data_IF_232802250368
#
_entry.id   IF_232802250368
#
_cell.length_a   1.000
_cell.length_b   1.000
_cell.length_c   1.000
_cell.angle_alpha   90.00
_cell.angle_beta   90.00
_cell.angle_gamma   90.00
#
_symmetry.space_group_name_H-M   'P 1'
#
loop_
_entity.id
_entity.type
_entity.pdbx_description
1 polymer ?
#
# COMPACT_ATOMS: atom_id res chain seq x y z
N UNK A 1 2.67 9.46 -8.49
CA UNK A 1 2.68 10.63 -9.78
C UNK A 1 1.87 11.69 -9.08
N UNK A 2 2.58 13.24 -9.09
CA UNK A 2 1.91 13.66 -8.68
C UNK A 2 0.62 14.70 -9.66
N UNK A 3 -0.58 15.19 -8.80
CA UNK A 3 -1.58 15.37 -9.39
C UNK A 3 -0.96 16.63 -10.15
N UNK A 4 -0.42 17.29 -10.17
CA UNK A 4 -0.29 18.54 -11.09
C UNK A 4 0.34 17.74 -12.40
N UNK A 5 1.09 16.63 -12.44
CA UNK A 5 1.99 16.24 -13.50
C UNK A 5 0.76 14.95 -14.26
N UNK A 6 -0.49 14.39 -13.73
CA UNK A 6 -1.88 14.15 -13.95
C UNK A 6 -2.39 14.95 -14.62
N UNK A 7 -2.88 16.17 -13.98
CA UNK A 7 -3.75 17.27 -14.69
C UNK A 7 -2.50 18.01 -16.29
N UNK A 8 -1.26 17.99 -16.32
CA UNK A 8 -1.08 18.59 -17.36
C UNK A 8 -1.02 17.48 -18.17
N UNK A 9 -1.12 16.07 -18.16
CA UNK A 9 -1.31 14.51 -19.36
C UNK A 9 -2.79 14.42 -18.96
N UNK A 10 -3.43 14.95 -18.49
CA UNK A 10 -5.55 14.49 -18.61
C UNK A 10 -5.62 15.14 -20.04
N UNK A 11 -5.74 16.00 -20.28
CA UNK A 11 -6.17 16.08 -21.96
C UNK A 11 -5.91 15.02 -22.85
N UNK A 12 -4.10 14.76 -23.72
CA UNK A 12 -3.91 13.44 -24.09
C UNK A 12 -3.91 12.54 -23.65
N UNK A 13 -4.14 11.88 -22.22
CA UNK A 13 -5.01 10.68 -21.45
C UNK A 13 -6.37 10.85 -22.18
N UNK A 14 -7.32 11.59 -22.13
CA UNK A 14 -8.66 11.35 -22.22
C UNK A 14 -9.25 11.39 -23.72
N UNK A 15 -8.15 11.81 -24.56
CA UNK A 15 -8.15 11.40 -26.09
C UNK A 15 -7.83 9.87 -26.46
N UNK A 16 -6.80 8.97 -25.73
CA UNK A 16 -6.12 7.92 -26.04
C UNK A 16 -4.83 8.18 -26.77
N UNK A 17 -4.05 9.28 -26.68
CA UNK A 17 -2.73 10.05 -27.13
C UNK A 17 -1.26 9.57 -26.44
N UNK A 18 -2.17 9.33 -25.06
CA UNK A 18 -0.45 9.03 -24.20
C UNK A 18 0.12 7.47 -24.65
N UNK A 19 1.36 7.73 -24.99
CA UNK A 19 2.01 6.44 -24.71
C UNK A 19 2.50 5.97 -23.71
N UNK A 20 2.56 4.68 -23.80
CA UNK A 20 3.55 3.98 -22.72
C UNK A 20 4.95 4.46 -22.28
N UNK A 21 5.77 4.34 -21.58
CA UNK A 21 4.87 4.19 -20.55
C UNK A 21 4.14 5.03 -19.12
N UNK A 22 3.74 6.00 -20.18
CA UNK A 22 2.84 7.31 -19.38
C UNK A 22 1.48 7.35 -18.95
N UNK A 23 1.22 6.08 -20.01
CA UNK A 23 -0.43 5.99 -19.80
C UNK A 23 -0.17 5.22 -18.57
N UNK A 24 0.55 3.64 -18.36
CA UNK A 24 0.09 3.21 -17.13
C UNK A 24 0.42 4.15 -15.65
N UNK A 25 1.36 4.99 -16.00
CA UNK A 25 1.28 5.92 -14.66
C UNK A 25 -0.27 6.83 -14.63
N UNK A 26 0.02 6.99 -15.26
CA UNK A 26 -1.61 7.93 -15.40
C UNK A 26 -3.09 7.29 -15.04
N UNK A 27 -2.90 5.85 -15.50
CA UNK A 27 -4.49 4.72 -14.45
C UNK A 27 -3.78 4.40 -13.54
N UNK A 28 -3.02 4.39 -13.38
CA UNK A 28 -2.42 3.97 -11.71
C UNK A 28 -3.13 5.18 -10.56
N UNK A 29 -2.16 6.56 -11.09
CA UNK A 29 -2.58 7.64 -10.21
C UNK A 29 -4.26 8.00 -10.22
N UNK A 30 -5.18 7.85 -11.50
CA UNK A 30 -6.37 7.90 -11.48
C UNK A 30 -7.01 7.35 -10.85
N UNK A 31 -6.41 5.67 -10.44
CA UNK A 31 -7.21 4.38 -9.44
C UNK A 31 -6.70 4.71 -7.99
N UNK A 32 -5.65 5.79 -7.43
CA UNK A 32 -5.30 6.34 -6.59
C UNK A 32 -6.06 7.29 -5.92
N UNK A 33 -6.19 8.04 -6.83
CA UNK A 33 -6.58 9.75 -6.53
C UNK A 33 -7.88 9.90 -6.69
N UNK A 34 -8.74 10.26 -5.52
CA UNK A 34 -9.79 10.03 -5.77
C UNK A 34 -10.05 11.76 -6.30
N UNK A 35 -9.75 12.75 -6.23
CA UNK A 35 -9.94 14.31 -6.88
C UNK A 35 -9.35 14.36 -8.29
N UNK A 36 -8.67 13.55 -8.61
CA UNK A 36 -8.03 13.24 -9.92
C UNK A 36 -9.17 12.36 -10.64
N UNK A 37 -9.40 11.53 -10.09
CA UNK A 37 -10.69 10.60 -10.90
C UNK A 37 -12.13 11.12 -10.76
N UNK A 38 -12.48 12.48 -10.08
CA UNK A 38 -13.65 13.15 -9.86
C UNK A 38 -13.71 14.36 -11.49
N UNK A 39 -12.27 14.78 -11.27
CA UNK A 39 -11.80 15.74 -12.55
C UNK A 39 -11.54 15.33 -13.51
N UNK A 40 -11.26 13.71 -13.87
CA UNK A 40 -11.30 13.44 -14.93
C UNK A 40 -12.68 12.59 -15.36
N UNK A 41 -13.47 12.63 -14.58
CA UNK A 41 -14.96 11.81 -15.54
C UNK A 41 -15.41 13.78 -15.99
N UNK A 42 -15.54 14.72 -14.78
CA UNK A 42 -16.14 16.03 -15.51
C UNK A 42 -15.82 16.76 -16.51
N UNK A 43 -14.37 16.29 -16.80
CA UNK A 43 -14.02 16.72 -18.27
C UNK A 43 -14.29 15.49 -19.37
N UNK A 44 -14.43 14.42 -19.05
CA UNK A 44 -14.98 12.98 -20.02
C UNK A 44 -16.61 13.20 -20.40
N UNK A 45 -17.38 14.42 -19.05
CA UNK A 45 -18.92 14.52 -19.82
C UNK A 45 -18.93 15.54 -19.94
N UNK A 46 -18.13 16.42 -20.94
CA UNK A 46 -18.16 17.34 -21.73
C UNK A 46 -18.73 17.22 -22.98
N UNK A 47 -19.77 17.05 -23.54
CA UNK A 47 -20.37 15.87 -24.64
C UNK A 47 -20.74 16.69 -25.89
N UNK A 48 -20.63 16.09 -26.62
CA UNK A 48 -21.36 15.94 -28.26
C UNK A 48 -22.31 16.62 -28.33
N UNK A 49 -23.09 17.10 -27.18
CA UNK A 49 -24.21 17.74 -27.08
C UNK A 49 -23.85 19.34 -27.94
N UNK A 50 -23.00 20.21 -27.88
CA UNK A 50 -22.21 21.36 -27.83
C UNK A 50 -22.56 21.57 -29.62
N UNK A 51 -22.25 20.53 -30.37
CA UNK A 51 -22.99 20.45 -31.67
C UNK A 51 -24.17 20.63 -32.54
N UNK A 52 -25.20 19.54 -31.41
CA UNK A 52 -26.52 19.43 -31.90
C UNK A 52 -27.18 21.39 -32.36
N UNK A 53 -26.79 22.44 -31.53
CA UNK A 53 -27.28 23.50 -31.46
C UNK A 53 -26.91 24.32 -33.11
N UNK A 54 -26.03 23.75 -33.69
CA UNK A 54 -25.11 24.60 -34.66
C UNK A 54 -24.77 24.00 -36.06
N UNK A 55 -25.99 23.75 -36.87
CA UNK A 55 -25.91 23.62 -38.47
C UNK A 55 -27.19 23.26 -39.11
N UNK A 56 -28.27 24.49 -39.50
CA UNK A 56 -29.01 24.04 -40.61
C UNK A 56 -28.21 24.13 -41.91
N UNK A 57 -27.11 23.01 -42.16
CA UNK A 57 -26.69 23.09 -43.57
C UNK A 57 -27.24 22.53 -44.32
N UNK A 58 -27.41 23.37 -45.51
CA UNK A 58 -28.45 22.63 -46.58
C UNK A 58 -28.07 21.67 -47.39
N UNK A 59 -28.58 20.52 -47.94
CA UNK A 59 -28.35 19.62 -48.16
C UNK A 59 -27.60 20.09 -50.01
N UNK A 60 -26.66 19.73 -49.89
CA UNK A 60 -26.09 19.91 -51.15
C UNK A 60 -24.95 18.42 -51.73
N UNK A 61 -25.00 18.15 -52.49
CA UNK A 61 -24.54 16.33 -52.85
C UNK A 61 -23.63 16.30 -52.61
N UNK A 62 -22.42 16.30 -51.76
CA UNK A 62 -21.26 16.09 -51.14
C UNK A 62 -21.76 14.45 -51.06
N UNK A 63 -20.11 13.91 -52.57
CA UNK A 63 -20.34 12.43 -52.51
C UNK A 63 -20.31 11.91 -51.19
N UNK A 64 -20.57 10.60 -50.57
CA UNK A 64 -21.21 10.44 -49.70
C UNK A 64 -20.13 9.24 -48.72
N UNK A 65 -18.94 9.09 -49.82
CA UNK A 65 -17.72 8.58 -49.10
C UNK A 65 -16.77 9.32 -48.55
N UNK A 66 -16.20 10.19 -48.24
CA UNK A 66 -15.18 11.05 -47.61
C UNK A 66 -15.98 11.35 -46.52
N UNK A 67 -17.58 11.98 -46.57
CA UNK A 67 -18.10 12.54 -45.17
C UNK A 67 -18.54 10.76 -44.16
N UNK A 68 -18.58 9.67 -44.94
CA UNK A 68 -18.85 9.03 -44.07
C UNK A 68 -17.63 8.23 -43.30
N UNK A 69 -16.19 8.16 -43.95
CA UNK A 69 -15.34 7.97 -43.48
C UNK A 69 -14.90 9.30 -42.02
N UNK A 70 -15.34 10.22 -42.16
CA UNK A 70 -15.22 11.30 -41.22
C UNK A 70 -15.69 11.49 -40.04
N UNK A 71 -16.93 10.99 -40.44
CA UNK A 71 -18.25 10.62 -39.29
C UNK A 71 -18.05 9.48 -38.27
N UNK A 72 -17.26 8.27 -39.21
CA UNK A 72 -17.08 7.15 -38.59
C UNK A 72 -15.57 7.66 -37.79
N UNK A 73 -15.18 8.21 -37.87
CA UNK A 73 -13.69 8.32 -37.30
C UNK A 73 -13.91 9.58 -36.20
N UNK A 74 -14.42 10.37 -36.54
CA UNK A 74 -15.43 10.88 -35.37
C UNK A 74 -16.28 10.19 -34.46
N UNK A 75 -17.36 9.74 -35.03
CA UNK A 75 -17.98 8.87 -33.74
C UNK A 75 -18.09 7.52 -33.62
N UNK A 76 -16.94 6.66 -34.03
CA UNK A 76 -16.39 5.69 -33.72
C UNK A 76 -15.29 5.38 -33.78
N UNK A 77 -14.21 6.77 -33.39
CA UNK A 77 -12.91 6.48 -33.66
C UNK A 77 -12.17 6.77 -31.82
N UNK A 78 -12.82 7.64 -31.21
CA UNK A 78 -12.64 8.36 -29.82
C UNK A 78 -12.67 7.26 -28.78
N UNK A 79 -14.39 7.54 -28.49
CA UNK A 79 -15.27 6.78 -27.84
C UNK A 79 -14.88 5.09 -27.98
N UNK A 80 -15.06 4.39 -28.94
CA UNK A 80 -14.96 3.18 -28.84
C UNK A 80 -13.93 2.36 -28.25
N UNK A 81 -12.74 3.42 -28.31
CA UNK A 81 -11.53 2.63 -28.06
C UNK A 81 -11.77 2.64 -25.93
N UNK A 82 -12.19 4.27 -25.65
CA UNK A 82 -12.52 4.15 -24.46
C UNK A 82 -13.85 3.00 -23.88
N UNK A 83 -14.69 2.88 -24.45
CA UNK A 83 -15.66 1.86 -24.78
C UNK A 83 -15.34 0.59 -24.60
N UNK A 84 -14.34 0.11 -25.41
CA UNK A 84 -13.59 -1.03 -25.50
C UNK A 84 -12.99 -1.64 -23.95
N UNK A 85 -11.92 -0.21 -23.74
CA UNK A 85 -10.71 -0.37 -22.40
C UNK A 85 -12.08 -0.81 -21.55
N UNK A 86 -13.24 -0.19 -20.78
CA UNK A 86 -14.18 -0.21 -20.17
C UNK A 86 -15.15 -1.40 -20.14
N UNK A 87 -14.94 -1.81 -21.21
CA UNK A 87 -16.42 -3.21 -21.85
C UNK A 87 -16.30 -4.40 -20.63
N UNK A 88 -14.94 -4.91 -20.34
CA UNK A 88 -14.81 -5.85 -19.47
C UNK A 88 -15.21 -5.55 -18.03
N UNK A 89 -14.79 -4.76 -17.29
CA UNK A 89 -15.45 -3.63 -16.34
C UNK A 89 -17.00 -3.55 -16.52
N UNK A 90 -17.71 -3.26 -17.28
CA UNK A 90 -18.91 -3.42 -17.62
C UNK A 90 -19.96 -4.50 -17.21
N UNK A 91 -19.16 -5.72 -17.65
CA UNK A 91 -19.84 -7.21 -17.71
C UNK A 91 -19.74 -7.87 -16.81
N UNK A 92 -18.49 -7.36 -15.35
CA UNK A 92 -18.61 -7.80 -14.07
C UNK A 92 -19.15 -6.70 -12.89
N UNK A 93 -19.88 -5.71 -13.40
CA UNK A 93 -21.19 -5.13 -12.92
C UNK A 93 -19.99 -4.10 -11.78
N UNK A 94 -18.88 -3.97 -12.03
CA UNK A 94 -17.13 -3.01 -11.56
C UNK A 94 -17.49 -1.74 -11.36
N UNK A 95 -18.42 -1.36 -13.06
CA UNK A 95 -18.92 0.47 -13.17
C UNK A 95 -19.95 1.05 -12.10
N UNK A 96 -19.56 2.09 -11.98
CA UNK A 96 -20.40 3.08 -11.84
C UNK A 96 -21.61 3.12 -12.53
N UNK A 97 -23.08 3.36 -11.75
CA UNK A 97 -23.98 3.66 -12.58
C UNK A 97 -24.12 4.29 -13.61
N UNK A 98 -23.63 5.58 -13.74
CA UNK A 98 -23.31 6.51 -14.76
C UNK A 98 -22.24 6.22 -16.25
N UNK A 99 -21.00 5.75 -15.81
CA UNK A 99 -20.30 5.24 -16.65
C UNK A 99 -21.22 3.59 -17.40
N UNK A 100 -21.89 3.15 -16.79
CA UNK A 100 -22.41 2.16 -17.35
C UNK A 100 -23.69 2.13 -18.08
N UNK A 101 -24.22 3.84 -17.75
CA UNK A 101 -25.46 3.93 -18.67
C UNK A 101 -24.94 4.51 -20.17
N UNK A 102 -23.28 5.61 -19.89
CA UNK A 102 -22.78 5.64 -20.84
C UNK A 102 -22.35 4.54 -22.16
N UNK A 103 -22.06 3.39 -21.40
CA UNK A 103 -21.40 2.10 -22.07
C UNK A 103 -22.28 1.20 -22.98
N UNK A 104 -23.37 1.51 -22.37
CA UNK A 104 -24.65 1.19 -22.48
C UNK A 104 -25.62 1.37 -23.91
N UNK A 105 -25.52 3.03 -23.93
CA UNK A 105 -26.08 3.78 -24.73
C UNK A 105 -25.43 3.99 -25.89
N UNK A 106 -23.98 3.82 -25.89
CA UNK A 106 -22.96 3.81 -27.13
C UNK A 106 -22.70 2.14 -27.78
N UNK A 107 -23.04 1.44 -26.78
CA UNK A 107 -22.90 -0.61 -27.22
C UNK A 107 -24.48 -0.33 -28.17
N UNK A 108 -25.10 -0.05 -28.01
CA UNK A 108 -26.67 0.12 -28.48
C UNK A 108 -26.58 1.11 -30.12
N UNK A 109 -25.92 1.94 -29.92
CA UNK A 109 -25.73 2.86 -31.37
C UNK A 109 -24.14 2.19 -32.13
N UNK A 110 -23.26 1.74 -31.22
CA UNK A 110 -22.35 1.18 -32.45
C UNK A 110 -22.24 -0.50 -32.91
N UNK A 111 -22.26 -0.74 -34.36
CA UNK A 111 -22.22 -1.59 -34.54
C UNK A 111 -20.64 -2.58 -34.06
N UNK A 112 -19.74 -2.03 -33.98
CA UNK A 112 -18.09 -2.98 -33.66
C UNK A 112 -18.55 -2.95 -31.97
N UNK A 113 -18.69 -2.08 -30.92
CA UNK A 113 -18.90 -2.36 -29.94
C UNK A 113 -20.38 -3.42 -29.55
N UNK A 114 -21.11 -3.42 -30.17
CA UNK A 114 -22.25 -4.57 -30.20
C UNK A 114 -21.38 -6.31 -30.42
N UNK A 115 -20.93 -6.29 -31.36
CA UNK A 115 -20.18 -7.26 -31.77
C UNK A 115 -19.21 -7.92 -30.93
N UNK A 116 -17.99 -6.71 -30.29
CA UNK A 116 -17.02 -6.82 -29.21
C UNK A 116 -17.89 -7.47 -27.66
N UNK A 117 -18.55 -6.78 -27.49
CA UNK A 117 -19.65 -7.29 -26.43
C UNK A 117 -20.10 -8.79 -26.61
N UNK A 118 -20.64 -8.84 -27.46
CA UNK A 118 -21.30 -10.46 -27.79
C UNK A 118 -20.56 -11.36 -27.75
N UNK A 119 -19.12 -11.20 -28.42
CA UNK A 119 -17.33 -11.82 -28.55
C UNK A 119 -17.41 -12.32 -26.81
N UNK A 120 -17.44 -11.28 -25.95
CA UNK A 120 -16.95 -11.17 -24.39
C UNK A 120 -18.07 -12.00 -23.85
N UNK A 121 -18.86 -11.94 -23.73
CA UNK A 121 -20.12 -12.58 -23.12
C UNK A 121 -20.35 -13.86 -23.67
N UNK A 122 -19.60 -14.17 -25.24
CA UNK A 122 -19.88 -15.61 -25.50
C UNK A 122 -18.03 -16.59 -24.82
N UNK A 123 -17.32 -15.78 -24.44
CA UNK A 123 -15.74 -16.17 -23.75
C UNK A 123 -16.18 -17.10 -23.07
N UNK A 124 -17.39 -16.63 -21.98
CA UNK A 124 -17.23 -18.13 -20.99
C UNK A 124 -17.48 -19.17 -21.21
N UNK A 125 -18.57 -19.18 -22.16
CA UNK A 125 -18.95 -21.12 -22.60
C UNK A 125 -18.07 -21.74 -23.57
N UNK A 126 -16.93 -20.71 -24.34
CA UNK A 126 -16.01 -20.65 -25.14
C UNK A 126 -14.88 -21.47 -24.18
N UNK A 127 -14.83 -20.85 -22.83
CA UNK A 127 -13.52 -21.27 -21.73
C UNK A 127 -14.22 -23.44 -21.61
N UNK A 128 -15.65 -23.01 -21.34
CA UNK A 128 -15.90 -24.43 -20.64
C UNK A 128 -15.87 -25.53 -21.98
N UNK A 129 -15.86 -24.99 -22.44
CA UNK A 129 -15.53 -26.13 -23.94
C UNK A 129 -14.18 -26.47 -24.01
N UNK A 130 -13.58 -25.87 -23.83
CA UNK A 130 -11.96 -26.01 -24.01
C UNK A 130 -11.53 -26.85 -23.30
N UNK A 131 -10.96 -28.58 -23.60
CA UNK A 131 -10.75 -29.68 -22.45
C UNK A 131 -9.84 -29.47 -21.67
N UNK A 132 -9.76 -30.06 -20.84
CA UNK A 132 -9.05 -29.63 -19.07
C UNK A 132 -7.67 -30.49 -19.28
N UNK A 133 -7.03 -29.36 -19.88
CA UNK A 133 -5.71 -29.90 -19.91
C UNK A 133 -4.86 -30.12 -18.30
N UNK A 134 -4.63 -31.61 -18.42
CA UNK A 134 -3.91 -31.93 -17.21
C UNK A 134 -2.52 -31.82 -17.32
N UNK A 135 -1.76 -31.14 -16.76
CA UNK A 135 -0.44 -31.02 -16.84
C UNK A 135 0.40 -32.22 -16.70
N UNK A 136 1.29 -32.11 -17.48
CA UNK A 136 2.04 -33.60 -17.14
C UNK A 136 2.81 -33.74 -15.99
N UNK A 137 2.59 -34.97 -15.40
CA UNK A 137 3.83 -34.76 -13.75
C UNK A 137 4.89 -34.16 -14.08
N UNK A 138 5.60 -34.12 -15.29
CA UNK A 138 7.44 -33.65 -15.63
C UNK A 138 7.18 -32.38 -15.68
N UNK A 139 6.18 -31.75 -15.89
CA UNK A 139 5.84 -30.24 -16.15
C UNK A 139 6.59 -29.87 -15.21
N UNK A 140 6.13 -29.93 -13.67
CA UNK A 140 6.55 -29.10 -12.82
C UNK A 140 7.95 -29.31 -12.40
N UNK A 141 8.71 -30.16 -12.23
CA UNK A 141 10.30 -30.74 -12.43
C UNK A 141 11.02 -29.82 -13.39
N UNK A 142 10.50 -29.41 -14.77
CA UNK A 142 11.03 -29.03 -16.04
C UNK A 142 11.09 -27.83 -15.54
N UNK A 143 9.90 -27.19 -15.05
CA UNK A 143 9.61 -25.89 -14.90
C UNK A 143 10.64 -25.15 -13.59
N UNK A 144 10.59 -25.71 -12.78
CA UNK A 144 11.84 -25.59 -11.34
C UNK A 144 12.86 -25.87 -11.92
N UNK A 145 13.68 -26.91 -12.81
CA UNK A 145 14.86 -27.10 -12.92
C UNK A 145 15.34 -25.49 -13.87
N UNK A 146 14.27 -24.66 -15.04
CA UNK A 146 14.41 -24.23 -15.55
C UNK A 146 14.10 -22.37 -14.64
N UNK A 147 13.60 -22.41 -13.90
CA UNK A 147 12.60 -21.00 -13.25
C UNK A 147 14.03 -21.27 -12.12
N UNK A 148 14.49 -22.07 -11.27
CA UNK A 148 15.16 -21.85 -9.61
C UNK A 148 16.25 -21.98 -10.21
N UNK A 149 17.04 -22.26 -11.46
CA UNK A 149 18.36 -22.22 -11.50
C UNK A 149 18.60 -23.64 -10.15
N UNK A 150 20.39 -23.65 -10.37
CA UNK A 150 20.83 -24.89 -9.86
C UNK A 150 19.99 -24.91 -8.80
N UNK A 151 19.75 -26.33 -8.15
CA UNK A 151 19.21 -26.16 -6.58
C UNK A 151 20.07 -25.37 -5.43
N UNK A 152 20.23 -24.50 -4.91
CA UNK A 152 20.90 -24.21 -3.95
C UNK A 152 21.08 -25.39 -2.97
N UNK A 153 22.82 -25.04 -3.40
CA UNK A 153 23.03 -26.34 -1.73
C UNK A 153 22.75 -25.71 -0.54
N UNK A 154 22.82 -26.57 0.64
CA UNK A 154 22.27 -26.32 1.98
C UNK A 154 23.55 -25.03 2.56
N UNK A 155 24.83 -25.13 1.68
CA UNK A 155 25.26 -23.87 1.62
C UNK A 155 25.30 -22.33 1.36
N UNK A 156 24.32 -22.70 0.71
CA UNK A 156 23.90 -21.41 -0.41
C UNK A 156 22.57 -20.86 0.06
N UNK A 157 22.05 -21.74 0.62
CA UNK A 157 20.97 -21.45 1.62
C UNK A 157 21.33 -20.36 2.95
N UNK A 158 22.43 -21.18 3.56
CA UNK A 158 22.87 -20.37 5.18
C UNK A 158 23.66 -19.70 4.88
N UNK A 159 24.23 -19.26 3.39
CA UNK A 159 25.22 -18.02 2.92
C UNK A 159 24.26 -16.89 2.72
N UNK A 160 22.95 -17.04 2.26
CA UNK A 160 21.83 -16.63 1.75
C UNK A 160 20.98 -16.06 3.29
N UNK A 161 20.71 -16.63 3.66
CA UNK A 161 20.68 -16.29 5.48
C UNK A 161 21.64 -15.61 6.27
N UNK A 162 22.77 -16.37 6.35
CA UNK A 162 23.79 -14.59 6.83
C UNK A 162 24.00 -13.51 6.09
N UNK A 163 23.52 -13.43 5.30
CA UNK A 163 23.65 -12.38 4.34
C UNK A 163 22.66 -11.10 4.99
N UNK A 164 21.41 -11.69 5.26
CA UNK A 164 20.35 -11.03 6.37
C UNK A 164 20.49 -10.59 7.33
N UNK A 165 20.88 -9.58 7.81
CA UNK A 165 21.07 -8.95 8.64
C UNK A 165 19.66 -9.30 9.38
N UNK A 166 18.42 -8.97 9.01
CA UNK A 166 16.83 -9.48 9.64
C UNK A 166 16.72 -10.81 10.07
N UNK A 167 17.74 -11.72 9.34
CA UNK A 167 17.45 -13.28 10.15
C UNK A 167 17.79 -13.27 11.24
N UNK A 168 18.89 -13.12 11.43
CA UNK A 168 19.30 -13.19 13.08
C UNK A 168 18.62 -12.65 14.28
N UNK A 169 17.35 -12.04 14.09
CA UNK A 169 16.76 -11.62 15.18
C UNK A 169 15.69 -12.84 15.11
N UNK A 170 14.95 -13.39 13.97
CA UNK A 170 14.15 -14.49 13.77
C UNK A 170 14.79 -15.32 14.36
N UNK A 171 16.01 -16.13 14.21
CA UNK A 171 16.96 -17.07 14.50
C UNK A 171 16.63 -17.39 16.06
N UNK A 172 17.41 -15.88 16.66
CA UNK A 172 17.77 -15.57 18.09
C UNK A 172 16.21 -16.26 18.61
N UNK A 173 14.82 -15.24 18.44
CA UNK A 173 13.73 -15.78 18.64
C UNK A 173 12.94 -17.14 18.48
N UNK A 174 13.32 -17.93 17.35
CA UNK A 174 12.92 -19.41 17.12
C UNK A 174 14.02 -19.98 18.72
N UNK A 175 15.26 -19.76 18.40
CA UNK A 175 15.71 -20.33 19.37
C UNK A 175 16.05 -20.22 21.03
N UNK A 176 15.22 -18.83 21.29
CA UNK A 176 14.75 -18.94 22.93
C UNK A 176 13.28 -19.67 22.43
N UNK A 177 12.77 -19.44 21.70
CA UNK A 177 11.32 -20.07 22.08
C UNK A 177 11.20 -21.87 22.19
N UNK A 178 12.35 -22.36 21.41
CA UNK A 178 12.72 -23.88 21.35
C UNK A 178 13.47 -23.83 22.54
N UNK A 179 14.47 -22.86 23.37
CA UNK A 179 15.09 -23.17 24.46
C UNK A 179 13.86 -23.34 25.76
N UNK A 180 12.85 -22.22 25.60
CA UNK A 180 11.47 -22.48 26.63
C UNK A 180 10.81 -23.29 26.41
N UNK A 181 10.41 -24.04 25.07
CA UNK A 181 9.92 -25.05 24.97
C UNK A 181 10.36 -26.51 25.78
N UNK A 182 11.92 -26.79 25.46
CA UNK A 182 13.04 -27.56 25.70
C UNK A 182 12.73 -27.86 27.25
N UNK A 183 13.06 -26.16 27.80
CA UNK A 183 14.25 -26.31 28.95
C UNK A 183 12.88 -25.67 30.15
N UNK A 184 11.23 -25.02 29.50
CA UNK A 184 10.50 -24.45 30.17
C UNK A 184 9.97 -25.22 31.22
N UNK A 185 9.98 -26.56 31.28
CA UNK A 185 9.55 -27.75 32.66
C UNK A 185 11.09 -27.46 33.80
N UNK A 186 11.92 -27.08 33.39
CA UNK A 186 12.96 -26.53 34.45
C UNK A 186 12.90 -25.04 34.83
N UNK A 187 12.47 -24.54 34.24
CA UNK A 187 12.48 -23.09 35.09
C UNK A 187 11.25 -22.96 36.16
N UNK A 188 11.73 -22.25 37.18
CA UNK A 188 11.13 -22.70 38.25
C UNK A 188 9.57 -21.84 38.05
N UNK A 189 8.60 -22.32 38.13
CA UNK A 189 7.45 -21.39 38.40
C UNK A 189 7.32 -20.26 38.76
N UNK A 190 6.75 -18.99 38.30
CA UNK A 190 6.58 -17.50 38.95
C UNK A 190 6.55 -17.61 40.72
N UNK A 191 5.71 -18.86 41.02
CA UNK A 191 5.40 -18.88 42.18
C UNK A 191 6.25 -19.45 43.05
N UNK A 192 7.47 -20.02 42.57
CA UNK A 192 8.66 -20.69 43.38
C UNK A 192 9.37 -19.66 43.37
N UNK A 193 9.61 -18.77 42.49
CA UNK A 193 10.08 -17.58 42.56
C UNK A 193 10.07 -16.55 43.33
N UNK A 194 8.80 -16.45 43.49
CA UNK A 194 8.53 -15.58 44.65
C UNK A 194 8.13 -16.04 46.18
N UNK A 195 8.45 -17.26 46.39
CA UNK A 195 8.57 -18.09 47.72
C UNK A 195 9.76 -17.80 48.22
N UNK A 196 11.12 -17.82 47.05
CA UNK A 196 11.96 -17.94 47.49
C UNK A 196 12.57 -16.74 47.43
N UNK A 197 12.16 -15.57 47.47
CA UNK A 197 12.29 -14.18 47.42
C UNK A 197 11.41 -13.88 48.85
N UNK A 198 10.55 -14.65 48.79
CA UNK A 198 9.92 -14.17 50.64
C UNK A 198 10.62 -14.47 51.74
N UNK A 199 11.04 -15.85 51.02
CA UNK A 199 12.15 -16.84 52.23
C UNK A 199 13.28 -15.88 52.35
N UNK A 200 13.68 -15.59 51.45
CA UNK A 200 15.37 -14.54 51.34
C UNK A 200 14.73 -13.31 52.10
N UNK A 201 13.58 -12.42 51.94
CA UNK A 201 13.00 -11.88 52.88
C UNK A 201 13.32 -11.74 54.24
N UNK A 202 12.21 -12.98 54.78
CA UNK A 202 12.33 -13.15 55.92
C UNK A 202 13.67 -13.89 56.68
N UNK A 203 14.33 -14.85 55.79
CA UNK A 203 15.67 -14.87 56.20
C UNK A 203 16.95 -13.87 56.99
N UNK A 204 16.48 -12.84 55.81
CA UNK A 204 17.77 -11.88 56.11
C UNK A 204 17.05 -10.85 57.22
N UNK A 205 16.01 -11.18 57.99
CA UNK A 205 15.13 -9.93 59.14
C UNK A 205 15.11 -8.56 58.28
N UNK A 206 14.89 -8.46 56.70
CA UNK A 206 14.73 -7.16 56.39
C UNK A 206 13.04 -6.44 56.74
N UNK A 207 12.50 -7.05 57.74
CA UNK A 207 11.30 -6.88 58.40
C UNK A 207 11.64 -6.29 59.33
N UNK A 208 12.30 -6.24 59.92
CA UNK A 208 12.87 -5.50 60.78
C UNK A 208 13.42 -3.87 61.00
N UNK A 209 13.55 -3.74 59.68
CA UNK A 209 13.89 -2.58 59.37
C UNK A 209 13.00 -1.60 59.04
N UNK A 210 11.67 -1.66 59.08
CA UNK A 210 10.45 -0.78 59.06
C UNK A 210 10.39 -0.05 60.44
N UNK A 211 10.84 -0.96 61.91
CA UNK A 211 10.90 -0.51 62.93
C UNK A 211 11.79 0.14 63.61
N UNK A 212 13.06 -0.02 63.10
CA UNK A 212 14.37 0.77 63.50
C UNK A 212 14.46 2.33 62.43
N UNK A 213 13.25 2.57 61.86
CA UNK A 213 13.58 3.83 61.12
C UNK A 213 12.66 4.53 62.25
N UNK A 214 13.26 4.93 63.54
CA UNK A 214 13.16 6.09 64.19
C UNK A 214 13.36 7.34 63.44
N UNK A 215 12.81 8.53 63.78
CA UNK A 215 12.72 9.83 63.65
C UNK A 215 13.99 10.09 62.67
N UNK A 216 14.45 10.56 61.69
CA UNK A 216 15.85 11.14 61.01
C UNK A 216 16.53 11.82 61.47
N UNK A 217 17.32 11.53 62.06
CA UNK A 217 18.66 12.56 62.02
C UNK A 217 19.24 12.78 60.78
N UNK A 218 19.94 14.14 60.83
CA UNK A 218 20.08 14.87 59.47
C UNK A 218 21.30 14.06 58.63
N UNK A 219 22.20 13.36 59.28
CA UNK A 219 23.10 12.70 58.39
C UNK A 219 23.06 11.50 57.92
N UNK A 220 21.99 10.50 58.31
CA UNK A 220 21.93 9.50 57.78
C UNK A 220 21.71 8.86 56.09
N UNK A 221 21.39 10.06 55.42
CA UNK A 221 20.32 9.81 54.37
C UNK A 221 21.29 9.78 52.77
N UNK A 222 22.66 9.78 53.53
CA UNK A 222 23.83 9.23 51.91
C UNK A 222 23.85 8.13 51.75
N UNK A 223 23.80 7.12 52.19
CA UNK A 223 24.24 5.63 51.71
C UNK A 223 23.28 4.83 51.70
N UNK A 224 21.88 4.96 52.10
CA UNK A 224 20.85 4.21 51.62
C UNK A 224 19.70 4.80 50.12
N UNK A 225 20.21 5.93 49.83
CA UNK A 225 19.63 6.42 48.18
C UNK A 225 20.05 5.88 47.43
N UNK A 226 21.05 4.96 47.12
CA UNK A 226 21.24 4.48 45.79
C UNK A 226 20.89 3.59 45.73
N UNK A 227 20.80 2.79 46.77
CA UNK A 227 20.15 1.28 46.98
C UNK A 227 18.49 1.40 46.61
N UNK A 228 17.99 2.47 47.39
CA UNK A 228 16.46 2.49 47.08
C UNK A 228 16.09 2.65 45.64
N UNK A 229 16.91 3.73 45.15
CA UNK A 229 16.65 4.09 43.82
C UNK A 229 17.18 3.10 42.44
N UNK A 230 18.03 2.19 42.94
CA UNK A 230 18.46 1.04 42.26
C UNK A 230 17.16 0.19 41.92
N UNK A 231 16.83 -0.10 43.54
CA UNK A 231 15.84 -0.86 43.15
C UNK A 231 14.19 -0.54 42.95
N UNK A 232 13.76 0.69 42.84
CA UNK A 232 12.91 1.22 42.13
C UNK A 232 12.65 1.15 41.35
N UNK A 233 13.87 1.46 40.28
CA UNK A 233 14.62 1.65 38.84
C UNK A 233 14.26 -0.10 38.34
N UNK A 234 14.92 -0.95 38.81
CA UNK A 234 15.06 -2.08 38.60
C UNK A 234 13.49 -3.01 39.02
N UNK A 235 12.60 -2.69 39.94
CA UNK A 235 11.38 -2.93 39.85
C UNK A 235 10.21 -1.98 39.17
N UNK A 236 10.58 -1.13 38.70
CA UNK A 236 9.50 -0.20 37.97
C UNK A 236 9.94 -1.05 36.41
N UNK A 237 10.87 -1.26 35.88
CA UNK A 237 11.17 -1.46 35.05
C UNK A 237 10.84 -3.09 34.84
N UNK A 238 11.07 -3.45 35.91
CA UNK A 238 10.29 -5.53 36.10
C UNK A 238 9.08 -5.16 35.59
N UNK A 239 8.42 -4.75 36.71
CA UNK A 239 6.81 -4.67 36.49
C UNK A 239 6.50 -3.99 35.01
N UNK A 240 7.24 -3.19 34.33
CA UNK A 240 7.56 -2.91 33.02
C UNK A 240 6.93 -3.97 31.65
N UNK A 241 8.08 -5.07 32.33
CA UNK A 241 8.35 -6.27 31.89
C UNK A 241 6.97 -7.54 32.65
N UNK A 242 6.62 -7.45 33.15
CA UNK A 242 5.55 -8.35 33.38
C UNK A 242 4.16 -7.75 33.14
N UNK A 243 4.34 -6.50 33.19
CA UNK A 243 3.07 -5.83 32.12
C UNK A 243 3.17 -6.34 30.65
N UNK A 244 4.36 -6.29 30.37
CA UNK A 244 4.61 -6.57 28.70
C UNK A 244 4.35 -7.68 28.33
N UNK A 245 4.55 -8.66 29.80
CA UNK A 245 4.43 -10.21 29.69
C UNK A 245 3.15 -10.67 29.69
N UNK A 246 2.52 -10.19 30.40
CA UNK A 246 0.94 -10.59 31.10
C UNK A 246 0.04 -10.10 29.53
N UNK A 247 0.46 -8.86 28.84
CA UNK A 247 -0.35 -8.10 27.88
C UNK A 247 -0.05 -9.54 26.65
N UNK A 248 1.45 -9.71 26.65
CA UNK A 248 1.58 -10.88 25.73
C UNK A 248 0.97 -12.10 25.82
N UNK A 249 0.90 -12.92 27.00
CA UNK A 249 0.45 -13.81 27.22
C UNK A 249 -1.39 -14.19 27.39
N UNK A 250 -1.53 -12.75 27.05
CA UNK A 250 -3.13 -12.48 27.15
C UNK A 250 -3.71 -12.67 25.43
N UNK A 251 -2.40 -11.69 24.89
CA UNK A 251 -2.45 -11.37 23.14
C UNK A 251 -1.98 -13.24 22.61
N UNK A 252 -1.35 -13.70 23.05
CA UNK A 252 -1.34 -15.14 22.36
C UNK A 252 -2.09 -16.38 22.79
N UNK A 253 -3.09 -16.02 23.64
CA UNK A 253 -4.74 -16.82 23.97
C UNK A 253 -5.04 -16.29 23.42
N UNK A 254 -5.72 -15.18 22.93
CA UNK A 254 -5.92 -14.53 21.99
C UNK A 254 -5.96 -14.91 20.25
N UNK A 255 -4.70 -15.02 20.48
CA UNK A 255 -4.28 -15.44 19.05
C UNK A 255 -4.99 -16.68 18.47
N UNK A 256 -4.18 -17.45 19.60
CA UNK A 256 -4.51 -18.82 19.70
C UNK A 256 -6.15 -19.44 19.39
N UNK A 257 -6.63 -18.42 20.08
CA UNK A 257 -8.46 -18.30 20.31
C UNK A 257 -9.41 -18.45 18.42
N UNK A 258 -8.64 -17.32 18.02
CA UNK A 258 -8.67 -16.57 16.57
C UNK A 258 -8.65 -17.73 15.60
N UNK A 259 -6.99 -18.12 15.79
CA UNK A 259 -6.69 -19.31 15.03
C UNK A 259 -7.58 -20.33 15.00
N UNK A 260 -8.33 -21.19 15.95
CA UNK A 260 -9.23 -22.24 16.39
C UNK A 260 -10.36 -22.04 15.85
N UNK A 261 -10.73 -20.76 15.63
CA UNK A 261 -12.19 -20.73 15.49
C UNK A 261 -12.01 -20.33 13.91
N UNK A 262 -11.34 -20.05 13.03
CA UNK A 262 -11.18 -19.60 11.76
C UNK A 262 -11.09 -18.17 11.28
N UNK A 263 -11.16 -17.55 12.43
CA UNK A 263 -12.11 -15.90 12.13
C UNK A 263 -10.49 -14.78 11.41
N UNK A 264 -10.50 -15.12 10.29
CA UNK A 264 -8.96 -14.39 9.66
C UNK A 264 -8.65 -12.78 9.95
N UNK A 265 -10.23 -12.37 9.99
CA UNK A 265 -10.37 -11.15 10.12
C UNK A 265 -10.08 -10.20 11.67
N UNK A 266 -10.17 -11.14 12.68
CA UNK A 266 -9.77 -11.35 13.70
C UNK A 266 -8.24 -10.80 14.45
N UNK A 267 -7.94 -12.17 13.75
CA UNK A 267 -6.42 -12.47 13.83
C UNK A 267 -5.61 -11.42 13.24
N UNK A 268 -6.09 -11.06 11.83
CA UNK A 268 -5.21 -9.75 11.34
C UNK A 268 -5.44 -8.19 11.73
N UNK A 269 -6.65 -7.95 12.66
CA UNK A 269 -6.36 -6.89 13.59
C UNK A 269 -5.53 -7.43 14.60
N UNK A 270 -5.47 -7.95 15.49
CA UNK A 270 -4.98 -8.17 16.38
C UNK A 270 -3.35 -8.02 16.18
N UNK A 271 -2.98 -8.93 15.01
CA UNK A 271 -1.13 -8.66 14.76
C UNK A 271 -1.21 -7.47 13.83
N UNK A 272 -2.35 -6.17 13.70
CA UNK A 272 -2.11 -5.06 13.24
C UNK A 272 -2.02 -4.49 14.49
N UNK A 273 -2.41 -4.34 15.16
CA UNK A 273 -2.29 -3.58 16.59
C UNK A 273 -1.19 -3.73 17.27
N UNK A 274 -0.11 -5.50 17.35
CA UNK A 274 0.69 -5.26 17.64
C UNK A 274 1.82 -4.90 17.05
N UNK A 275 1.81 -4.67 15.70
CA UNK A 275 2.74 -4.32 14.81
C UNK A 275 2.81 -2.44 14.20
N UNK A 276 1.75 -2.12 14.37
CA UNK A 276 1.55 -0.83 14.25
C UNK A 276 2.30 0.35 14.98
N UNK A 277 2.47 0.01 16.27
CA UNK A 277 3.27 0.92 17.40
C UNK A 277 4.61 0.76 17.01
N UNK A 278 5.24 -0.76 16.29
CA UNK A 278 6.57 -0.90 16.28
C UNK A 278 6.81 -0.47 15.02
N UNK A 279 6.11 -0.04 13.65
CA UNK A 279 6.76 0.77 12.86
C UNK A 279 6.90 -0.87 11.49
N UNK A 280 6.24 -1.93 11.98
CA UNK A 280 6.56 -3.42 11.42
C UNK A 280 5.20 -3.30 10.56
N UNK A 281 4.25 -2.66 10.81
CA UNK A 281 2.85 -2.79 10.10
C UNK A 281 3.03 -2.17 9.19
N UNK A 282 2.92 -2.14 7.60
CA UNK A 282 3.01 -1.09 6.30
C UNK A 282 1.63 -0.27 6.72
N UNK A 283 1.52 0.94 7.51
CA UNK A 283 0.50 1.63 8.41
C UNK A 283 0.53 2.57 6.39
N UNK A 284 -0.29 2.59 6.11
CA UNK A 284 -1.18 3.94 5.31
C UNK A 284 -0.31 4.81 5.59
N UNK A 285 0.33 5.77 4.63
CA UNK A 285 1.08 6.66 4.94
C UNK A 285 0.04 8.33 4.48
N UNK A 286 -0.78 8.01 5.39
CA UNK A 286 -2.26 9.01 4.99
C UNK A 286 -2.15 10.05 6.54
N UNK A 287 -1.63 9.82 7.64
CA UNK A 287 -2.26 10.92 8.21
C UNK A 287 -0.70 11.76 9.21
N UNK A 288 0.36 11.94 8.22
CA UNK A 288 2.08 12.53 9.06
C UNK A 288 1.48 13.91 8.01
N UNK A 289 0.49 14.55 7.97
CA UNK A 289 0.23 16.04 8.05
C UNK A 289 0.32 17.02 8.83
N UNK A 290 1.57 16.81 10.21
CA UNK A 290 1.22 18.10 10.31
C UNK A 290 2.94 18.65 11.22
N UNK A 291 2.93 20.22 11.01
CA UNK A 291 4.18 20.91 11.76
C UNK A 291 5.19 21.11 10.99
N UNK A 292 4.61 21.79 9.48
CA UNK A 292 5.83 22.83 9.27
C UNK A 292 5.85 24.14 9.86
N UNK A 293 6.83 24.78 10.40
CA UNK A 293 6.29 26.17 11.17
C UNK A 293 6.66 27.15 9.87
N UNK A 294 5.16 27.87 9.85
CA UNK A 294 5.11 29.58 8.75
C UNK A 294 6.10 30.10 9.27
N UNK A 295 6.81 30.69 8.07
CA UNK A 295 8.13 31.13 7.74
C UNK A 295 7.26 32.43 7.09
N UNK A 296 6.53 33.63 7.69
CA UNK A 296 6.54 34.80 7.00
C UNK A 296 7.33 35.52 6.25
N UNK A 297 7.87 35.11 4.96
CA UNK A 297 8.51 35.78 4.18
C UNK A 297 7.71 37.20 3.66
N UNK A 298 8.10 38.19 4.31
CA UNK A 298 8.00 39.43 3.18
C UNK A 298 8.44 39.33 1.61
N UNK A 299 7.27 39.92 0.95
CA UNK A 299 7.15 40.25 -0.47
C UNK A 299 7.87 42.16 -0.86
N UNK A 300 8.82 41.55 -0.83
CA UNK A 300 9.81 43.21 -1.43
C UNK A 300 9.62 43.24 -2.96
N UNK A 301 8.61 44.27 -3.10
CA UNK A 301 8.31 45.37 -4.75
C UNK A 301 9.62 45.52 -5.41
N UNK A 302 10.00 45.20 -6.72
CA UNK A 302 11.04 45.50 -7.19
C UNK A 302 10.29 45.22 -8.97
N UNK A 303 9.96 46.77 -8.91
CA UNK A 303 9.39 46.92 -10.23
C UNK A 303 10.90 47.66 -10.89
N UNK A 304 11.64 46.85 -12.30
CA UNK A 304 12.02 47.56 -13.24
C UNK A 304 12.75 46.86 -14.38
N UNK A 305 12.20 47.34 -15.47
CA UNK A 305 12.77 47.23 -16.65
C UNK A 305 14.04 47.76 -17.37
N UNK A 306 15.19 46.71 -18.13
CA UNK A 306 15.41 48.06 -19.33
C UNK A 306 15.71 47.00 -20.36
N UNK A 307 15.17 48.00 -21.43
CA UNK A 307 15.62 48.38 -23.05
C UNK A 307 16.28 46.94 -23.97
N UNK A 308 15.87 46.57 -25.50
CA UNK A 308 17.10 46.88 -25.95
C UNK A 308 18.38 46.54 -26.33
N UNK A 309 18.84 45.45 -26.52
CA UNK A 309 19.99 45.26 -27.52
C UNK A 309 19.96 44.57 -29.01
N UNK A 310 19.66 45.61 -29.71
CA UNK A 310 20.39 44.70 -31.73
C UNK A 310 21.76 44.12 -31.85
N UNK A 311 21.45 43.23 -32.57
CA UNK A 311 22.47 43.02 -33.53
C UNK A 311 22.58 41.55 -33.43
N UNK A 312 22.97 40.65 -34.63
CA UNK A 312 23.61 41.03 -35.91
C UNK A 312 23.80 40.04 -36.34
N UNK A 313 23.37 39.74 -38.07
CA UNK A 313 23.53 39.15 -39.23
C UNK A 313 24.70 38.50 -39.27
N UNK A 314 25.28 37.05 -39.12
CA UNK A 314 26.35 36.62 -39.58
C UNK A 314 25.92 35.74 -40.70
N UNK A 315 25.69 36.22 -41.77
CA UNK A 315 26.30 35.00 -43.30
C UNK A 315 27.33 34.50 -43.20
N UNK A 316 27.51 32.94 -42.96
CA UNK A 316 28.75 32.55 -43.42
C UNK A 316 29.08 31.99 -44.44
N UNK A 317 29.03 32.21 -45.66
CA UNK A 317 29.15 30.85 -46.75
C UNK A 317 30.77 30.04 -46.43
N UNK A 318 31.02 28.49 -46.25
CA UNK A 318 31.95 28.14 -47.04
C UNK A 318 31.91 26.52 -47.69
N UNK A 319 32.05 26.02 -48.70
CA UNK A 319 32.32 25.46 -49.09
C UNK A 319 31.58 23.95 -49.69
#
# INVERSE_FOLDING_TARGET
MECREFLRHLHPYLRGETAEPLFGRLVEHEAECEGCRARAADLDVEPLGAFAASGTVSASEVTAEPIRHRVLDRTAGRDCRWIELRMAEALEDELSSEVRLLVSKHVSGCASCRRMRDMLQALPTYYESLPELRPSPTLLASVMERTVGPRPSFFDVVRAWWRRPESMWEAALACALAAVLIFGKYLPTVDEITRTVEQVAETTGLTGLSGALGTPGEDGHALARPFVDTYTAVRDRWHGVESSAADVSSWTRRVGADLRSGDAEALLGEIRTVLEPLGLYPGNAEDSEDVMPSSEGTLEDETTPPSDSTGTMHSGDDR
#
